data_IF_881106949813
#
_entry.id   IF_881106949813
#
_cell.length_a   1.000
_cell.length_b   1.000
_cell.length_c   1.000
_cell.angle_alpha   90.00
_cell.angle_beta   90.00
_cell.angle_gamma   90.00
#
_symmetry.space_group_name_H-M   'P 1'
#
loop_
_entity.id
_entity.type
_entity.pdbx_description
1 polymer ?
#
# COMPACT_ATOMS: atom_id res chain seq x y z
N UNK A 1 13.97 1.30 0.97
CA UNK A 1 14.51 2.50 0.40
C UNK A 1 13.61 2.72 -1.03
N UNK A 2 12.97 3.77 -0.91
CA UNK A 2 12.83 4.74 -2.35
C UNK A 2 14.42 4.87 -3.08
N UNK A 3 14.20 4.13 -3.46
CA UNK A 3 15.45 4.41 -4.57
C UNK A 3 14.95 5.33 -5.58
N UNK A 4 15.64 6.62 -5.57
CA UNK A 4 15.35 7.65 -6.25
C UNK A 4 14.13 8.18 -7.50
N UNK A 5 13.49 8.84 -6.83
CA UNK A 5 12.30 9.49 -7.59
C UNK A 5 13.12 9.82 -8.86
N UNK A 6 12.89 9.53 -10.00
CA UNK A 6 13.60 10.35 -11.22
C UNK A 6 13.01 11.23 -11.57
N UNK A 7 13.26 12.67 -12.36
CA UNK A 7 12.56 13.71 -12.72
C UNK A 7 11.35 13.51 -13.24
N UNK A 8 10.09 14.32 -12.79
CA UNK A 8 9.41 14.46 -13.77
C UNK A 8 9.56 13.80 -15.10
N UNK A 9 9.57 13.53 -16.31
CA UNK A 9 9.91 13.52 -17.31
C UNK A 9 9.22 14.56 -18.17
N UNK A 10 10.39 15.55 -18.63
CA UNK A 10 10.21 16.96 -19.78
C UNK A 10 8.94 16.72 -20.73
N UNK A 11 8.56 15.26 -21.41
CA UNK A 11 7.42 15.07 -22.37
C UNK A 11 6.84 13.52 -21.53
N UNK A 12 5.52 13.81 -21.70
CA UNK A 12 4.67 12.90 -21.51
C UNK A 12 4.58 12.14 -22.88
N UNK A 13 4.29 10.60 -23.23
CA UNK A 13 4.62 10.37 -24.41
C UNK A 13 2.83 10.67 -25.01
N UNK A 14 2.59 11.07 -26.31
CA UNK A 14 1.68 11.18 -27.16
C UNK A 14 0.22 9.95 -27.00
N UNK A 15 0.85 8.71 -26.96
CA UNK A 15 -0.20 7.87 -26.65
C UNK A 15 -1.14 7.72 -25.48
N UNK A 16 0.07 7.71 -24.33
CA UNK A 16 -0.38 8.16 -22.96
C UNK A 16 -1.11 9.28 -22.67
N UNK A 17 -1.46 10.34 -23.10
CA UNK A 17 -1.81 11.56 -23.42
C UNK A 17 -3.26 11.46 -23.63
N UNK A 18 -3.03 10.76 -24.84
CA UNK A 18 -4.47 10.35 -25.89
C UNK A 18 -5.18 9.17 -25.09
N UNK A 19 -4.99 8.58 -24.55
CA UNK A 19 -5.45 7.43 -23.53
C UNK A 19 -6.35 7.58 -22.66
N UNK A 20 -5.41 8.81 -21.76
CA UNK A 20 -6.04 9.38 -20.88
C UNK A 20 -6.97 10.20 -21.10
N UNK A 21 -7.05 11.31 -22.03
CA UNK A 21 -8.03 12.18 -22.63
C UNK A 21 -9.61 11.25 -22.81
N UNK A 22 -9.07 10.07 -24.50
CA UNK A 22 -10.25 9.16 -24.81
C UNK A 22 -11.30 8.51 -23.03
N UNK A 23 -10.37 8.56 -22.56
CA UNK A 23 -10.80 7.62 -21.18
C UNK A 23 -10.28 5.87 -21.51
N UNK A 24 -9.30 5.85 -21.83
CA UNK A 24 -9.17 4.56 -22.13
C UNK A 24 -7.49 3.73 -21.59
N UNK A 25 -7.28 4.88 -20.89
CA UNK A 25 -6.00 4.64 -20.09
C UNK A 25 -6.44 3.82 -18.77
N UNK A 26 -5.71 2.76 -18.87
CA UNK A 26 -5.97 1.65 -17.87
C UNK A 26 -4.63 1.67 -16.65
N UNK A 27 -4.95 2.30 -15.31
CA UNK A 27 -3.37 2.17 -14.92
C UNK A 27 -3.55 1.08 -13.45
N UNK A 28 -2.47 0.31 -13.66
CA UNK A 28 -1.94 -0.63 -12.80
C UNK A 28 -1.52 -0.16 -11.51
N UNK A 29 -1.72 -0.12 -10.54
CA UNK A 29 -1.55 0.36 -9.45
C UNK A 29 -0.71 -0.49 -8.52
N UNK A 30 0.22 -0.19 -7.41
CA UNK A 30 1.08 -1.16 -7.22
C UNK A 30 1.25 -0.46 -5.38
N UNK A 31 1.41 -1.33 -4.72
CA UNK A 31 1.57 -0.90 -3.67
C UNK A 31 2.58 0.24 -2.50
N UNK A 32 3.36 0.54 -3.97
CA UNK A 32 4.13 2.15 -3.61
C UNK A 32 3.48 3.20 -3.50
N UNK A 33 1.87 3.14 -4.15
CA UNK A 33 1.65 4.37 -3.97
C UNK A 33 0.75 4.39 -2.49
N UNK A 34 0.22 3.44 -2.53
CA UNK A 34 -0.40 3.27 -0.86
C UNK A 34 0.63 3.46 -0.02
N UNK A 35 1.81 3.26 0.31
CA UNK A 35 3.29 3.88 0.89
C UNK A 35 3.37 4.95 0.98
N UNK A 36 3.14 5.54 -0.03
CA UNK A 36 2.90 7.04 -0.03
C UNK A 36 1.88 8.34 1.09
N UNK A 37 0.43 6.93 0.84
CA UNK A 37 -0.45 7.59 1.96
C UNK A 37 -0.35 7.01 3.13
N UNK A 38 1.09 6.20 3.55
CA UNK A 38 1.06 5.92 4.77
C UNK A 38 0.94 4.39 5.17
N UNK A 39 0.30 3.85 3.79
CA UNK A 39 0.29 2.05 4.24
C UNK A 39 1.51 1.70 4.42
N UNK A 40 1.56 0.60 5.33
CA UNK A 40 2.96 -0.42 5.94
C UNK A 40 3.22 -0.58 4.28
N UNK A 41 4.52 -0.92 4.31
CA UNK A 41 5.45 -1.69 3.27
C UNK A 41 5.16 -3.02 3.71
N UNK A 42 5.35 -4.65 2.95
CA UNK A 42 5.40 -6.17 3.26
C UNK A 42 6.56 -6.33 4.69
N UNK A 43 7.43 -5.47 4.68
CA UNK A 43 8.49 -5.46 6.08
C UNK A 43 7.93 -5.13 7.15
N UNK A 44 7.39 -4.16 7.16
CA UNK A 44 6.79 -3.33 8.47
C UNK A 44 5.44 -4.13 8.63
N UNK A 45 4.84 -4.46 7.84
CA UNK A 45 3.57 -5.56 7.93
C UNK A 45 3.84 -7.03 9.01
N UNK A 46 5.09 -7.60 8.34
CA UNK A 46 5.67 -8.71 8.73
C UNK A 46 5.79 -8.27 10.08
N UNK A 47 6.96 -7.64 10.50
CA UNK A 47 7.62 -7.13 11.72
C UNK A 47 6.03 -6.47 12.87
N UNK A 48 5.37 -5.92 12.15
CA UNK A 48 3.88 -5.43 13.28
C UNK A 48 3.14 -6.69 13.97
N UNK A 49 3.50 -8.12 12.49
CA UNK A 49 2.61 -8.78 12.93
C UNK A 49 3.07 -9.65 14.02
N UNK A 50 4.43 -10.07 13.89
CA UNK A 50 5.27 -10.83 14.59
C UNK A 50 5.61 -9.36 16.28
N UNK A 51 5.48 -8.46 16.31
CA UNK A 51 5.44 -7.34 17.48
C UNK A 51 4.32 -7.52 18.37
N UNK A 52 3.20 -8.23 18.04
CA UNK A 52 1.86 -8.23 18.17
C UNK A 52 2.31 -9.72 19.35
N UNK A 53 2.80 -10.54 19.14
CA UNK A 53 3.24 -11.35 20.07
C UNK A 53 4.10 -11.48 21.51
N UNK A 54 5.02 -10.51 20.76
CA UNK A 54 6.01 -10.01 21.79
C UNK A 54 5.07 -9.08 22.93
N UNK A 55 4.32 -8.41 22.69
CA UNK A 55 3.30 -7.79 23.29
C UNK A 55 2.39 -8.75 24.30
N UNK A 56 2.41 -9.60 23.78
CA UNK A 56 1.29 -10.91 24.30
C UNK A 56 2.32 -11.75 25.32
N UNK A 57 3.44 -11.46 25.22
CA UNK A 57 4.49 -12.42 25.84
C UNK A 57 4.76 -13.79 25.27
N UNK A 58 4.63 -14.26 23.63
CA UNK A 58 4.50 -15.20 23.41
C UNK A 58 5.76 -15.62 22.26
N UNK A 59 6.47 -14.30 22.40
CA UNK A 59 7.81 -14.28 21.64
C UNK A 59 8.32 -13.28 22.22
N UNK A 60 9.98 -13.45 22.61
CA UNK A 60 10.69 -13.11 23.09
C UNK A 60 11.63 -12.58 22.27
N UNK A 61 12.23 -11.19 22.84
CA UNK A 61 12.94 -9.79 22.15
C UNK A 61 14.15 -10.89 21.24
N UNK A 62 14.79 -11.77 21.96
CA UNK A 62 15.68 -12.86 22.10
C UNK A 62 15.38 -13.42 20.04
N UNK A 63 13.97 -14.55 20.48
CA UNK A 63 13.50 -15.29 19.23
C UNK A 63 13.34 -14.04 18.10
N UNK A 64 12.59 -12.79 18.73
CA UNK A 64 12.33 -11.94 17.49
C UNK A 64 13.75 -11.33 16.68
N UNK A 65 14.80 -11.19 17.43
CA UNK A 65 15.89 -10.89 16.68
C UNK A 65 16.61 -12.34 15.80
N UNK A 66 16.14 -13.25 15.98
CA UNK A 66 16.62 -14.37 15.17
C UNK A 66 15.68 -14.63 13.80
N UNK A 67 14.31 -13.99 13.91
CA UNK A 67 13.60 -13.83 13.10
C UNK A 67 13.63 -12.50 12.37
N UNK A 68 14.07 -11.49 12.52
CA UNK A 68 14.09 -10.09 12.01
C UNK A 68 14.99 -10.31 10.80
N UNK A 69 15.84 -11.25 10.40
CA UNK A 69 16.89 -10.79 9.38
C UNK A 69 15.81 -12.25 8.06
N UNK A 70 15.06 -12.70 8.41
CA UNK A 70 14.06 -13.58 7.33
C UNK A 70 13.04 -12.40 6.61
N UNK A 71 12.77 -13.13 5.43
CA UNK A 71 12.03 -12.44 4.69
C UNK A 71 10.42 -12.24 4.78
N UNK A 72 9.77 -11.69 4.44
CA UNK A 72 8.40 -10.87 5.10
C UNK A 72 7.72 -11.99 4.73
N UNK A 73 7.80 -13.02 3.61
CA UNK A 73 6.82 -14.30 3.54
C UNK A 73 6.95 -14.93 4.76
N UNK A 74 7.99 -15.10 5.29
CA UNK A 74 8.51 -16.49 6.13
C UNK A 74 8.54 -15.89 7.57
N UNK A 75 8.22 -14.65 8.02
CA UNK A 75 8.04 -13.75 8.89
C UNK A 75 6.57 -13.88 9.01
N UNK A 76 5.43 -13.40 8.02
CA UNK A 76 4.05 -13.93 8.13
C UNK A 76 4.04 -15.52 8.41
N UNK A 77 4.34 -16.62 7.37
CA UNK A 77 4.28 -17.73 7.83
C UNK A 77 4.33 -17.68 9.45
N UNK A 78 5.52 -17.26 10.60
CA UNK A 78 5.72 -17.60 11.49
C UNK A 78 4.58 -17.41 12.25
N UNK A 79 4.31 -15.89 11.76
CA UNK A 79 3.04 -15.20 12.78
C UNK A 79 1.97 -15.71 12.90
N UNK A 80 1.50 -16.30 11.31
CA UNK A 80 0.21 -17.47 11.56
C UNK A 80 0.02 -18.18 12.11
N UNK A 81 1.19 -19.45 12.21
CA UNK A 81 1.73 -20.57 13.36
C UNK A 81 1.52 -20.07 14.95
N UNK A 82 2.02 -19.19 15.00
CA UNK A 82 1.91 -18.31 16.62
C UNK A 82 0.45 -18.31 16.87
N UNK A 83 -0.36 -17.27 15.42
CA UNK A 83 -1.93 -17.36 15.79
C UNK A 83 -2.37 -18.72 16.27
N UNK A 84 -2.28 -19.99 15.32
CA UNK A 84 -2.96 -21.13 15.72
C UNK A 84 -2.54 -21.56 16.57
N UNK A 85 -0.55 -21.68 16.90
CA UNK A 85 -0.21 -22.21 18.28
C UNK A 85 -1.15 -21.85 19.86
N UNK A 86 -0.95 -20.49 19.98
CA UNK A 86 -1.08 -19.76 21.10
C UNK A 86 -3.06 -19.33 21.05
N UNK A 87 -3.83 -19.87 20.22
CA UNK A 87 -4.78 -19.13 20.20
C UNK A 87 -5.59 -17.79 19.99
N UNK A 88 -4.58 -16.81 19.57
CA UNK A 88 -4.64 -15.58 19.34
C UNK A 88 -5.58 -15.44 18.19
N UNK A 89 -5.27 -14.13 18.20
CA UNK A 89 -5.95 -13.32 16.36
C UNK A 89 -5.35 -12.06 16.11
N UNK A 90 -4.54 -12.15 15.66
CA UNK A 90 -4.05 -10.85 14.89
C UNK A 90 -5.11 -10.16 13.98
N UNK A 91 -5.03 -8.93 14.32
CA UNK A 91 -6.22 -7.83 13.87
C UNK A 91 -5.38 -7.62 12.08
N UNK A 92 -5.03 -7.92 11.39
CA UNK A 92 -4.56 -7.36 10.01
C UNK A 92 -5.30 -5.75 9.56
N UNK A 93 -6.42 -6.01 9.58
CA UNK A 93 -6.72 -4.71 9.33
C UNK A 93 -6.10 -3.35 10.18
N UNK A 94 -6.02 -3.62 11.63
CA UNK A 94 -5.79 -2.42 11.91
C UNK A 94 -4.08 -2.07 11.70
N UNK A 95 -3.68 -3.32 11.61
CA UNK A 95 -1.62 -3.11 11.54
C UNK A 95 -1.77 -2.91 9.77
N UNK A 96 -2.63 -2.78 8.64
CA UNK A 96 -2.65 -2.22 7.58
C UNK A 96 -3.03 -0.40 7.08
N UNK A 97 -3.74 -0.19 8.49
CA UNK A 97 -4.34 1.03 8.74
C UNK A 97 -2.90 2.17 8.45
N UNK A 98 -3.35 3.24 7.50
CA UNK A 98 -2.58 4.17 6.85
C UNK A 98 -2.48 5.30 8.05
N UNK A 99 -0.87 5.32 8.53
CA UNK A 99 -0.42 6.14 9.32
C UNK A 99 -1.27 7.37 8.77
N UNK A 100 -2.22 8.76 10.10
CA UNK A 100 -2.65 9.57 9.77
C UNK A 100 -1.95 10.92 9.48
N UNK A 101 -0.34 10.97 9.38
CA UNK A 101 0.40 11.75 9.02
C UNK A 101 0.58 11.82 7.95
N UNK A 102 0.35 10.45 7.08
CA UNK A 102 0.74 10.69 5.58
C UNK A 102 -0.68 10.57 4.92
N UNK A 103 -1.73 10.42 5.79
CA UNK A 103 -3.11 10.40 4.89
C UNK A 103 -3.22 11.59 3.90
N UNK A 104 -3.47 12.65 4.00
CA UNK A 104 -3.21 14.30 2.82
C UNK A 104 -2.83 13.66 1.65
N UNK A 105 -1.30 13.48 2.02
CA UNK A 105 -0.48 12.74 0.60
C UNK A 105 -1.43 11.90 0.23
N UNK A 106 -1.84 10.66 0.90
CA UNK A 106 -2.47 9.72 0.34
C UNK A 106 -3.93 10.42 -0.42
N UNK A 107 -4.62 11.15 0.44
CA UNK A 107 -5.65 11.75 -0.49
C UNK A 107 -5.58 12.45 -1.83
N UNK A 108 -4.50 13.28 -2.06
CA UNK A 108 -4.14 14.16 -2.55
C UNK A 108 -3.27 12.88 -4.00
N UNK A 109 -2.74 12.30 -3.88
CA UNK A 109 -2.56 11.32 -4.86
C UNK A 109 -3.68 10.62 -5.78
N UNK A 110 -4.42 9.82 -4.68
CA UNK A 110 -5.76 9.16 -5.25
C UNK A 110 -6.97 10.18 -5.80
N UNK A 111 -6.81 11.08 -5.61
CA UNK A 111 -8.12 12.49 -6.35
C UNK A 111 -7.07 12.90 -7.40
N UNK A 112 -5.89 12.79 -7.65
CA UNK A 112 -5.45 12.87 -9.18
C UNK A 112 -5.04 11.69 -9.91
N UNK A 113 -5.09 10.60 -9.58
CA UNK A 113 -5.33 9.12 -9.97
C UNK A 113 -7.05 9.63 -10.28
N UNK A 114 -7.64 9.67 -10.11
CA UNK A 114 -9.10 9.72 -10.28
C UNK A 114 -9.34 10.35 -11.44
N UNK A 115 -9.09 11.40 -11.91
CA UNK A 115 -9.14 12.09 -12.57
C UNK A 115 -8.22 11.77 -14.07
N UNK A 116 -7.37 11.34 -14.39
CA UNK A 116 -6.28 10.08 -15.56
C UNK A 116 -7.61 9.30 -15.47
N UNK A 117 -7.98 8.30 -14.85
CA UNK A 117 -8.37 7.52 -15.51
C UNK A 117 -9.74 7.18 -14.42
N UNK A 118 -10.80 5.78 -14.96
CA UNK A 118 -12.32 5.28 -14.97
C UNK A 118 -11.76 3.87 -14.13
N UNK A 119 -11.14 3.24 -14.39
CA UNK A 119 -10.83 2.06 -14.86
C UNK A 119 -9.70 2.14 -14.25
N UNK A 120 -9.47 1.29 -12.87
CA UNK A 120 -7.64 0.66 -12.37
C UNK A 120 -7.57 -0.76 -11.74
N UNK A 121 -6.70 -1.41 -12.14
CA UNK A 121 -5.93 -2.67 -12.05
C UNK A 121 -5.21 -2.79 -10.52
N UNK A 122 -5.72 -3.37 -9.78
CA UNK A 122 -4.52 -3.44 -8.56
C UNK A 122 -4.34 -4.78 -7.77
N UNK A 123 -3.10 -5.06 -6.98
CA UNK A 123 -2.88 -5.60 -6.04
C UNK A 123 -3.05 -5.52 -4.99
N UNK A 124 -3.04 -4.28 -4.13
CA UNK A 124 -3.14 -3.86 -3.01
C UNK A 124 -4.05 -4.14 -1.80
N UNK A 125 -3.79 -4.21 -0.62
CA UNK A 125 -4.44 -4.62 0.11
C UNK A 125 -5.57 -3.63 0.77
N UNK A 126 -5.20 -2.45 0.34
CA UNK A 126 -5.84 -0.87 0.69
C UNK A 126 -7.22 -0.31 0.21
N UNK A 127 -8.24 -0.26 0.66
CA UNK A 127 -9.63 0.39 0.20
C UNK A 127 -9.09 1.79 -0.76
N UNK A 128 -7.56 2.37 -0.79
CA UNK A 128 -7.97 4.08 -1.49
C UNK A 128 -8.56 3.89 -2.77
N UNK A 129 -8.56 3.10 -3.65
CA UNK A 129 -9.17 3.22 -4.95
C UNK A 129 -10.76 2.75 -4.66
N UNK A 130 -11.47 2.51 -3.59
CA UNK A 130 -13.25 2.43 -3.37
C UNK A 130 -13.50 3.35 -3.25
N UNK A 131 -12.68 4.66 -2.46
CA UNK A 131 -12.86 6.08 -2.03
C UNK A 131 -13.03 7.29 -2.97
N UNK A 132 -12.17 6.70 -3.96
CA UNK A 132 -12.40 7.54 -5.41
C UNK A 132 -13.87 7.80 -5.59
N UNK A 133 -14.60 8.85 -5.87
CA UNK A 133 -15.98 8.79 -6.48
C UNK A 133 -15.33 9.43 -8.34
N UNK A 134 -16.15 8.60 -9.08
CA UNK A 134 -15.90 8.66 -10.89
C UNK A 134 -16.48 10.07 -11.00
N UNK A 135 -15.70 10.79 -10.94
CA UNK A 135 -15.65 12.13 -11.94
C UNK A 135 -14.13 12.39 -12.98
N UNK A 136 -14.51 11.91 -13.65
CA UNK A 136 -13.01 12.14 -15.02
C UNK A 136 -12.74 13.28 -15.42
N UNK A 137 -11.99 13.60 -15.62
CA UNK A 137 -11.57 14.26 -16.62
C UNK A 137 -12.49 14.83 -17.83
N UNK A 138 -13.24 15.74 -18.16
CA UNK A 138 -13.78 15.89 -19.47
C UNK A 138 -13.41 16.88 -20.31
N UNK A 139 -12.97 16.48 -21.66
CA UNK A 139 -12.20 17.08 -22.77
C UNK A 139 -12.22 19.13 -22.62
N UNK A 140 -13.62 19.10 -21.77
CA UNK A 140 -13.83 20.81 -21.78
C UNK A 140 -13.58 22.07 -20.47
N UNK A 141 -12.92 20.87 -19.11
CA UNK A 141 -12.07 21.62 -18.55
C UNK A 141 -10.81 22.10 -18.48
N UNK A 142 -10.45 23.46 -18.55
CA UNK A 142 -9.05 23.86 -18.48
C UNK A 142 -7.94 23.18 -17.39
#
# INVERSE_FOLDING_TARGET
>A
MIEKIDPIPKYIPEPLRLAAIQGKLIPFIGAGVSQLGGCPNWSEFADASLNFFVEKGKLNHAQLAQIAPLSSRVKLSVALELEKQHNLRIDFKKLLTPSRAKKKIGDEVYANLSRLATTFVTTNYDDWLDQIPPEPLRADQP
#
